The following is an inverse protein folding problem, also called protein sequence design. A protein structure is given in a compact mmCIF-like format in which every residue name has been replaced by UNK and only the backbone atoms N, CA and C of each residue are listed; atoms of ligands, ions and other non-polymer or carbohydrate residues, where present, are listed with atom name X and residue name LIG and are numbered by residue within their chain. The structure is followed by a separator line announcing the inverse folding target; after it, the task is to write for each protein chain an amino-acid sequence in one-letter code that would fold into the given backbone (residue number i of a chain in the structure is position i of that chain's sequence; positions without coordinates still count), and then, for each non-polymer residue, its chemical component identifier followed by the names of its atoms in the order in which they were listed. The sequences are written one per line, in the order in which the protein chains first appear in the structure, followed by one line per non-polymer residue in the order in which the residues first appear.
data_IF_233484401063
#
_entry.id   IF_233484401063
#
_cell.length_a   1.000
_cell.length_b   1.000
_cell.length_c   1.000
_cell.angle_alpha   90.00
_cell.angle_beta   90.00
_cell.angle_gamma   90.00
#
_symmetry.space_group_name_H-M   'P 1'
#
loop_
_entity.id
_entity.type
_entity.pdbx_description
1 polymer ?
#
# COMPACT_ATOMS: atom_id res chain seq x y z
N UNK A 1 -15.00 -13.43 -7.28
CA UNK A 1 -13.59 -13.84 -7.01
C UNK A 1 -12.94 -12.25 -5.77
N UNK A 2 -12.35 -12.19 -4.66
CA UNK A 2 -12.22 -11.44 -4.02
C UNK A 2 -10.80 -10.97 -4.33
N UNK A 3 -10.28 -9.51 -4.33
CA UNK A 3 -8.97 -9.18 -4.02
C UNK A 3 -7.78 -9.80 -3.22
N UNK A 4 -8.38 -10.04 -1.86
CA UNK A 4 -7.85 -10.66 -0.93
C UNK A 4 -7.06 -12.05 -1.19
N UNK A 5 -7.11 -12.48 -2.30
CA UNK A 5 -6.76 -13.75 -3.04
C UNK A 5 -5.96 -13.48 -4.06
N UNK A 6 -5.25 -12.14 -4.41
CA UNK A 6 -4.54 -11.52 -5.08
C UNK A 6 -3.01 -11.34 -3.96
N UNK A 7 -2.28 -12.39 -4.86
CA UNK A 7 -0.61 -12.24 -4.18
C UNK A 7 -0.32 -11.17 -4.05
N UNK A 8 -0.28 -9.92 -5.06
CA UNK A 8 0.38 -8.44 -4.95
C UNK A 8 -0.38 -7.61 -3.46
N UNK A 9 -1.88 -8.10 -3.61
CA UNK A 9 -2.75 -7.77 -2.09
C UNK A 9 -2.02 -8.03 -1.24
N UNK A 10 -1.59 -9.06 -0.54
CA UNK A 10 -1.30 -10.03 0.29
C UNK A 10 0.38 -9.59 0.47
N UNK A 11 1.47 -9.17 -0.73
CA UNK A 11 2.11 -8.73 -0.60
C UNK A 11 2.14 -7.42 0.46
N UNK A 12 1.50 -6.73 -0.46
CA UNK A 12 1.19 -4.77 -0.34
C UNK A 12 1.00 -4.87 0.91
N UNK A 13 -0.14 -5.52 1.86
CA UNK A 13 -0.10 -5.88 3.04
C UNK A 13 0.64 -5.84 4.26
N UNK A 14 1.51 -7.16 3.52
CA UNK A 14 2.77 -7.15 4.90
C UNK A 14 3.98 -6.34 4.54
N UNK A 15 4.17 -5.63 3.35
CA UNK A 15 4.78 -4.28 3.63
C UNK A 15 4.03 -3.23 4.55
N UNK A 16 2.71 -2.81 4.04
CA UNK A 16 2.17 -1.79 4.74
C UNK A 16 2.52 -1.90 6.64
N UNK A 17 2.58 -2.92 6.84
CA UNK A 17 2.78 -3.67 8.51
C UNK A 17 4.19 -3.46 8.63
N UNK A 18 5.22 -4.04 7.46
CA UNK A 18 6.39 -3.56 7.83
C UNK A 18 6.91 -2.22 8.12
N UNK A 19 6.75 -1.40 6.78
CA UNK A 19 6.90 -0.15 6.84
C UNK A 19 6.34 0.79 8.14
N UNK A 20 5.32 0.60 8.36
CA UNK A 20 4.54 1.06 9.85
C UNK A 20 5.55 0.72 10.51
N UNK A 21 5.91 -0.78 11.27
CA UNK A 21 7.23 -1.10 12.32
C UNK A 21 8.57 -0.59 12.40
N UNK A 22 8.76 -0.33 10.79
CA UNK A 22 10.30 0.48 10.87
C UNK A 22 9.91 1.59 11.19
N UNK A 23 8.47 2.92 10.67
CA UNK A 23 8.71 3.93 10.92
C UNK A 23 8.42 4.12 12.08
N UNK A 24 8.12 3.55 13.07
CA UNK A 24 7.99 3.37 14.45
C UNK A 24 9.19 3.30 15.39
N UNK A 25 9.90 2.11 14.72
CA UNK A 25 11.43 1.23 15.26
C UNK A 25 12.75 2.28 14.99
N UNK A 26 12.73 2.45 14.04
CA UNK A 26 13.85 2.95 13.21
C UNK A 26 14.55 4.04 12.45
N UNK A 27 12.88 4.93 13.06
CA UNK A 27 13.21 6.46 13.11
C UNK A 27 13.81 6.93 14.42
N UNK A 28 14.34 8.01 14.10
CA UNK A 28 14.53 9.40 15.30
C UNK A 28 13.07 9.56 15.51
N UNK A 29 12.56 9.58 16.83
CA UNK A 29 11.56 10.43 17.47
C UNK A 29 10.83 11.54 17.12
N UNK A 30 11.68 12.62 16.81
CA UNK A 30 11.67 13.88 15.80
C UNK A 30 11.09 13.51 14.55
N UNK A 31 11.57 12.50 13.67
CA UNK A 31 10.81 12.32 12.08
C UNK A 31 9.62 11.34 12.46
N UNK A 32 9.25 11.17 13.75
CA UNK A 32 7.63 10.47 13.66
C UNK A 32 6.44 11.16 12.96
N UNK A 33 6.16 12.19 12.78
CA UNK A 33 5.07 13.16 12.58
C UNK A 33 5.31 13.70 10.95
N UNK A 34 7.05 14.25 10.41
CA UNK A 34 7.07 14.04 9.36
C UNK A 34 7.48 13.27 8.73
N UNK A 35 8.62 12.98 8.14
CA UNK A 35 8.95 11.74 7.65
C UNK A 35 7.78 10.26 7.66
N UNK A 36 8.19 10.14 9.20
CA UNK A 36 7.65 8.58 9.31
C UNK A 36 5.82 8.54 9.09
N UNK A 37 5.42 10.20 9.09
CA UNK A 37 3.83 10.36 8.63
C UNK A 37 3.83 9.98 7.31
N UNK A 38 4.74 10.78 6.20
CA UNK A 38 4.48 10.84 4.93
C UNK A 38 4.83 9.22 4.26
N UNK A 39 5.67 8.50 4.81
CA UNK A 39 6.38 7.29 4.40
C UNK A 39 5.08 5.96 4.93
N UNK A 40 4.55 6.63 5.88
CA UNK A 40 3.33 5.69 5.94
C UNK A 40 1.95 6.41 5.13
N UNK A 41 1.57 7.29 4.58
CA UNK A 41 0.55 7.57 4.26
C UNK A 41 0.82 7.20 2.04
N UNK A 42 2.12 7.03 2.27
CA UNK A 42 2.49 6.62 0.69
C UNK A 42 2.52 4.93 0.80
N UNK A 43 2.68 4.23 1.72
CA UNK A 43 2.61 2.43 2.07
C UNK A 43 1.40 1.89 1.62
N UNK A 44 0.62 3.35 2.03
CA UNK A 44 -1.22 3.01 2.50
C UNK A 44 -1.77 3.34 1.01
N UNK A 45 -1.39 4.03 -0.02
CA UNK A 45 -1.69 4.32 -1.25
C UNK A 45 -2.07 2.69 -2.10
N UNK A 46 -0.70 2.10 -2.17
CA UNK A 46 -0.25 0.84 -2.72
C UNK A 46 -1.43 0.02 -2.82
N UNK A 47 -1.93 -0.24 -1.60
CA UNK A 47 -3.03 -1.36 -1.27
C UNK A 47 -4.59 -0.58 -1.67
N UNK A 48 -4.30 0.39 -1.76
CA UNK A 48 -5.47 1.33 -2.47
C UNK A 48 -5.99 1.24 -3.60
N UNK A 49 -4.72 1.24 -4.54
CA UNK A 49 -4.27 1.41 -5.85
C UNK A 49 -4.57 -0.42 -6.38
N UNK A 50 -4.24 -1.12 -5.80
CA UNK A 50 -4.32 -2.49 -5.78
C UNK A 50 -5.89 -2.88 -6.20
N UNK A 51 -6.24 -2.54 -5.54
CA UNK A 51 -7.88 -2.50 -4.90
C UNK A 51 -8.95 -2.04 -6.19
N UNK A 52 -8.58 -1.40 -6.40
CA UNK A 52 -9.29 0.22 -7.33
C UNK A 52 -8.73 -0.86 -8.79
N UNK A 53 -7.87 -1.01 -9.29
CA UNK A 53 -7.27 -1.38 -10.28
C UNK A 53 -7.89 -3.08 -10.19
N UNK A 54 -8.08 -4.10 -9.29
CA UNK A 54 -9.43 -5.14 -9.18
C UNK A 54 -10.73 -4.93 -9.85
N UNK A 55 -11.21 -3.77 -8.73
CA UNK A 55 -12.20 -3.21 -9.44
C UNK A 55 -12.94 -3.36 -10.69
N UNK A 56 -11.48 -2.57 -11.50
CA UNK A 56 -11.57 -1.77 -12.56
C UNK A 56 -11.11 -3.19 -13.48
N UNK A 57 -10.82 -4.38 -13.22
CA UNK A 57 -10.23 -5.44 -14.23
C UNK A 57 -11.50 -5.39 -15.30
N UNK A 58 -12.71 -5.02 -15.54
CA UNK A 58 -12.99 -5.10 -16.52
C UNK A 58 -13.44 -4.21 -17.40
N UNK A 59 -12.35 -3.15 -17.76
CA UNK A 59 -12.12 -2.54 -18.79
C UNK A 59 -10.60 -2.35 -18.79
N UNK A 60 -9.98 -3.00 -20.02
CA UNK A 60 -8.26 -3.11 -19.83
C UNK A 60 -7.60 -1.79 -20.13
N UNK A 61 -8.39 -0.98 -20.52
CA UNK A 61 -7.53 0.05 -20.58
C UNK A 61 -7.45 0.91 -19.03
N UNK A 62 -8.16 0.91 -17.79
CA UNK A 62 -8.25 1.12 -16.67
C UNK A 62 -7.16 0.41 -15.78
N UNK A 63 -7.40 -0.72 -16.30
CA UNK A 63 -6.28 -1.48 -15.14
C UNK A 63 -4.80 -1.72 -15.01
N UNK A 64 -4.13 -1.00 -16.51
CA UNK A 64 -2.92 -0.73 -16.91
C UNK A 64 -2.70 0.43 -15.55
N UNK A 65 -3.32 1.70 -15.77
CA UNK A 65 -3.03 2.70 -15.14
C UNK A 65 -3.02 2.93 -14.03
N UNK A 66 -3.14 1.81 -12.92
CA UNK A 66 -3.77 1.81 -11.43
C UNK A 66 -2.76 0.57 -10.85
N UNK A 67 -1.78 0.21 -11.47
CA UNK A 67 -0.75 -1.23 -11.30
C UNK A 67 0.37 -0.61 -11.02
#
# INVERSE_FOLDING_TARGET
MSYKKLEIWQLARQLVIDVHKMTLNKLPKFEMFEQGGQIRRSVKSVKSTIVEGYGRRRYKQEFIRFQ
#
